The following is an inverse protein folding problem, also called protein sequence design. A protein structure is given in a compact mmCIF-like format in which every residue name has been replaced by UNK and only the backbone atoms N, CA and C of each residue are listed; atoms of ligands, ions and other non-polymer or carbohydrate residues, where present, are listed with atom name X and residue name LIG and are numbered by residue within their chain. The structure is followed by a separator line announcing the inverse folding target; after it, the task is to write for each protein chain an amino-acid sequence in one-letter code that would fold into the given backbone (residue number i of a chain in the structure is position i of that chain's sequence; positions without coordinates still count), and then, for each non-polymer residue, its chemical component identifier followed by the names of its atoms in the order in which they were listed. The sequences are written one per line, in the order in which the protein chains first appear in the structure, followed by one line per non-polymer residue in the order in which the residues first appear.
data_IF_990576329606
#
_entry.id   IF_990576329606
#
_cell.length_a   1.000
_cell.length_b   1.000
_cell.length_c   1.000
_cell.angle_alpha   90.00
_cell.angle_beta   90.00
_cell.angle_gamma   90.00
#
_symmetry.space_group_name_H-M   'P 1'
#
loop_
_entity.id
_entity.type
_entity.pdbx_description
1 polymer ?
#
# COMPACT_ATOMS: atom_id res chain seq x y z
N UNK A 1 -10.83 11.55 18.02
CA UNK A 1 -11.23 12.58 19.00
C UNK A 1 -10.16 12.05 20.48
N UNK A 2 -10.10 13.47 21.09
CA UNK A 2 -9.10 12.97 22.35
C UNK A 2 -10.03 13.10 23.65
N UNK A 3 -9.35 12.31 24.69
CA UNK A 3 -10.04 12.49 26.07
C UNK A 3 -10.73 14.24 26.20
N UNK A 4 -9.80 14.68 25.60
CA UNK A 4 -10.18 16.38 26.44
C UNK A 4 -11.09 16.84 25.96
N UNK A 5 -11.13 16.62 24.73
CA UNK A 5 -12.28 17.33 23.65
C UNK A 5 -13.52 16.58 24.13
N UNK A 6 -13.58 15.30 24.43
CA UNK A 6 -14.68 14.31 24.78
C UNK A 6 -15.06 15.01 26.48
N UNK A 7 -14.14 14.95 27.53
CA UNK A 7 -14.64 15.70 28.72
C UNK A 7 -15.38 17.37 28.27
N UNK A 8 -14.66 17.95 27.49
CA UNK A 8 -15.36 19.37 27.43
C UNK A 8 -16.92 19.17 26.56
N UNK A 9 -17.14 18.50 25.81
CA UNK A 9 -18.45 17.88 25.23
C UNK A 9 -19.78 17.43 26.26
N UNK A 10 -18.87 16.77 27.25
CA UNK A 10 -19.83 15.75 28.47
C UNK A 10 -20.83 16.96 29.14
N UNK A 11 -22.30 16.32 28.59
CA UNK A 11 -22.91 17.43 28.84
C UNK A 11 -23.07 16.96 30.88
N UNK A 12 -22.78 17.92 31.78
CA UNK A 12 -22.87 17.93 33.39
C UNK A 12 -24.33 18.18 33.73
N UNK A 13 -24.80 17.17 34.25
CA UNK A 13 -26.32 17.32 34.78
C UNK A 13 -26.30 18.02 36.16
N UNK A 14 -26.51 18.87 36.30
CA UNK A 14 -27.10 20.19 37.34
C UNK A 14 -28.26 19.18 38.44
N UNK A 15 -28.33 19.39 39.58
CA UNK A 15 -28.69 18.30 40.89
C UNK A 15 -29.49 19.49 42.00
N UNK A 16 -29.97 20.52 41.78
CA UNK A 16 -30.38 21.73 42.69
C UNK A 16 -29.13 22.41 42.51
N UNK A 17 -28.36 23.02 43.26
CA UNK A 17 -27.16 24.19 43.29
C UNK A 17 -25.74 23.26 42.72
N UNK A 18 -25.99 22.34 43.13
CA UNK A 18 -24.70 21.57 42.49
C UNK A 18 -24.86 20.88 40.64
N UNK A 19 -23.57 20.11 40.67
CA UNK A 19 -23.59 19.58 39.40
C UNK A 19 -23.23 18.51 39.80
N UNK A 20 -22.97 17.06 39.15
CA UNK A 20 -23.22 15.52 39.41
C UNK A 20 -22.10 14.86 38.28
N UNK A 21 -21.46 14.01 38.64
CA UNK A 21 -20.52 13.27 38.28
C UNK A 21 -21.53 12.20 37.29
N UNK A 22 -21.51 12.36 36.09
CA UNK A 22 -22.61 11.23 35.36
C UNK A 22 -22.31 9.51 35.33
N UNK A 23 -21.20 9.47 35.70
CA UNK A 23 -20.42 8.27 36.32
C UNK A 23 -20.06 7.73 37.80
N UNK A 24 -20.72 8.50 38.74
CA UNK A 24 -20.56 8.49 40.09
C UNK A 24 -21.69 9.43 40.81
N UNK A 25 -21.69 9.25 42.21
CA UNK A 25 -22.22 10.01 42.75
C UNK A 25 -21.71 11.52 43.63
N UNK A 26 -20.75 11.68 43.07
CA UNK A 26 -19.67 13.45 43.38
C UNK A 26 -20.76 14.46 42.89
N UNK A 27 -20.66 15.12 43.81
CA UNK A 27 -21.17 16.67 43.43
C UNK A 27 -20.36 17.45 43.74
N UNK A 28 -20.55 18.65 42.74
CA UNK A 28 -19.89 20.09 42.94
C UNK A 28 -20.66 20.96 42.90
N UNK A 29 -20.11 22.12 43.56
CA UNK A 29 -20.88 23.76 42.96
C UNK A 29 -19.80 24.33 41.63
N UNK A 30 -18.65 23.71 41.06
CA UNK A 30 -18.04 23.82 39.84
C UNK A 30 -18.25 23.19 38.95
N UNK A 31 -18.80 23.65 37.97
CA UNK A 31 -18.03 21.95 36.61
C UNK A 31 -16.96 21.84 36.30
N UNK A 32 -15.90 23.00 36.18
CA UNK A 32 -14.58 22.73 35.90
C UNK A 32 -13.91 21.48 37.28
N UNK A 33 -14.21 21.48 38.49
CA UNK A 33 -13.72 20.78 39.43
C UNK A 33 -14.78 19.43 39.16
N UNK A 34 -15.86 18.92 38.39
CA UNK A 34 -16.56 17.87 38.03
C UNK A 34 -15.69 17.18 36.86
N UNK A 35 -15.32 18.36 35.81
CA UNK A 35 -14.26 17.67 34.24
C UNK A 35 -13.20 17.32 35.37
N UNK A 36 -12.93 17.92 36.13
CA UNK A 36 -10.89 17.42 36.48
C UNK A 36 -11.43 16.01 37.41
N UNK A 37 -12.49 15.83 37.99
CA UNK A 37 -12.76 14.46 38.69
C UNK A 37 -13.25 13.39 37.85
N UNK A 38 -13.79 14.23 36.75
CA UNK A 38 -14.47 13.11 35.60
C UNK A 38 -12.85 12.54 35.39
N UNK A 39 -11.82 13.50 34.32
CA UNK A 39 -10.36 13.25 34.40
C UNK A 39 -9.66 12.43 34.88
N UNK A 40 -9.81 12.19 36.53
CA UNK A 40 -8.76 11.55 37.20
C UNK A 40 -9.70 10.32 37.85
N UNK A 41 -11.06 10.09 38.04
CA UNK A 41 -11.37 8.95 38.57
C UNK A 41 -12.01 8.23 37.55
N UNK A 42 -12.39 8.50 36.69
CA UNK A 42 -13.03 8.12 35.29
C UNK A 42 -12.51 7.87 33.96
N UNK A 43 -11.09 7.76 33.72
CA UNK A 43 -10.28 8.29 32.71
C UNK A 43 -10.30 7.02 31.89
N UNK A 44 -10.50 5.37 32.92
CA UNK A 44 -10.78 4.07 32.22
C UNK A 44 -11.78 4.08 31.34
N UNK A 45 -12.51 4.85 31.76
CA UNK A 45 -14.20 4.77 31.17
C UNK A 45 -14.33 5.86 30.51
N UNK A 46 -13.79 6.69 30.72
CA UNK A 46 -13.26 7.69 28.95
C UNK A 46 -12.62 7.24 28.18
N UNK A 47 -11.29 6.66 27.82
CA UNK A 47 -10.30 5.98 27.54
C UNK A 47 -11.67 4.95 26.04
N UNK A 48 -12.23 3.68 26.80
CA UNK A 48 -12.87 2.90 26.41
C UNK A 48 -14.17 3.41 25.51
N UNK A 49 -15.05 4.89 26.16
CA UNK A 49 -15.67 5.61 25.25
C UNK A 49 -15.07 6.28 24.01
N UNK A 50 -14.04 6.99 24.06
CA UNK A 50 -13.10 7.72 23.21
C UNK A 50 -12.97 6.45 21.96
N UNK A 51 -12.08 5.10 22.67
CA UNK A 51 -11.84 4.62 21.50
C UNK A 51 -13.06 3.63 20.36
N UNK A 52 -14.33 3.74 21.47
CA UNK A 52 -15.59 3.01 20.54
C UNK A 52 -15.79 4.15 19.50
N UNK A 53 -15.65 6.06 19.98
CA UNK A 53 -15.94 6.54 18.73
C UNK A 53 -15.30 6.68 17.82
N UNK A 54 -14.02 6.33 18.00
CA UNK A 54 -12.77 6.39 16.98
C UNK A 54 -13.02 4.82 16.09
N UNK A 55 -13.67 3.66 16.84
CA UNK A 55 -13.80 2.92 16.14
C UNK A 55 -15.09 2.70 15.08
N UNK A 56 -16.02 3.61 15.40
CA UNK A 56 -17.45 4.00 14.78
C UNK A 56 -16.90 4.49 13.46
N UNK A 57 -15.93 6.01 13.83
CA UNK A 57 -15.63 6.93 12.84
C UNK A 57 -14.28 6.36 11.77
N UNK A 58 -13.52 4.78 12.01
CA UNK A 58 -13.17 4.31 10.74
C UNK A 58 -13.75 4.54 10.08
N UNK A 59 -13.63 5.00 8.60
CA UNK A 59 -14.27 5.22 7.07
C UNK A 59 -14.25 3.47 7.12
N UNK A 60 -15.55 3.55 7.08
CA UNK A 60 -15.87 1.94 6.35
C UNK A 60 -15.28 2.20 4.95
N UNK A 61 -13.67 1.40 4.96
CA UNK A 61 -13.21 0.80 3.12
C UNK A 61 -14.59 1.16 2.41
N UNK A 62 -15.20 1.19 1.77
CA UNK A 62 -16.13 0.71 0.73
C UNK A 62 -15.04 0.43 -0.07
N UNK A 63 -14.99 -0.93 -0.16
CA UNK A 63 -14.32 -1.56 -1.07
C UNK A 63 -14.25 -1.19 -2.20
N UNK A 64 -12.94 -0.62 -3.04
CA UNK A 64 -12.40 0.39 -4.01
C UNK A 64 -13.36 -0.76 -4.43
N UNK A 65 -14.15 -0.40 -5.77
CA UNK A 65 -14.60 -1.01 -6.75
C UNK A 65 -13.04 -1.16 -7.58
N UNK A 66 -12.79 -2.80 -7.75
CA UNK A 66 -11.41 -3.20 -8.71
C UNK A 66 -11.88 -2.58 -9.60
N UNK A 67 -11.04 -1.26 -10.14
CA UNK A 67 -11.07 -1.10 -11.32
C UNK A 67 -10.69 -2.30 -12.66
N UNK A 68 -11.49 -2.51 -13.25
CA UNK A 68 -10.74 -3.62 -14.27
C UNK A 68 -9.51 -3.16 -14.58
N UNK A 69 -9.11 -4.44 -13.82
CA UNK A 69 -7.32 -4.54 -14.21
C UNK A 69 -7.27 -3.88 -16.10
N UNK A 70 -7.26 -3.25 -16.41
CA UNK A 70 -7.21 -2.94 -18.15
C UNK A 70 -6.28 -4.20 -18.29
N UNK A 71 -7.06 -5.14 -18.84
CA UNK A 71 -6.16 -6.54 -19.48
C UNK A 71 -5.25 -5.78 -19.98
N UNK A 72 -4.04 -6.34 -19.70
CA UNK A 72 -2.31 -6.28 -20.18
C UNK A 72 -2.57 -6.90 -22.07
N UNK A 73 -4.24 -7.68 -22.20
CA UNK A 73 -4.50 -8.00 -23.26
C UNK A 73 -4.07 -6.36 -24.21
N UNK A 74 -3.16 -6.32 -24.55
CA UNK A 74 -2.45 -6.09 -26.24
C UNK A 74 -1.41 -5.59 -26.14
N UNK A 75 -0.53 -5.49 -25.23
CA UNK A 75 0.54 -4.72 -25.62
C UNK A 75 1.43 -6.65 -27.05
N UNK A 76 1.33 -6.51 -27.67
CA UNK A 76 1.77 -7.82 -28.53
C UNK A 76 3.01 -7.01 -28.62
N UNK A 77 4.28 -7.88 -27.89
CA UNK A 77 5.67 -7.37 -28.51
C UNK A 77 5.97 -7.59 -29.69
N UNK A 78 5.09 -7.36 -30.57
CA UNK A 78 5.61 -8.01 -32.14
C UNK A 78 7.47 -8.38 -32.68
N UNK A 79 8.00 -7.56 -31.28
CA UNK A 79 9.49 -8.00 -31.34
C UNK A 79 9.79 -8.90 -30.73
N UNK A 80 9.17 -9.42 -30.04
CA UNK A 80 9.15 -10.70 -29.51
C UNK A 80 8.65 -11.93 -29.83
N UNK A 81 7.28 -11.78 -30.79
CA UNK A 81 6.52 -12.28 -31.41
C UNK A 81 7.52 -13.56 -32.14
N UNK A 82 8.35 -13.20 -32.44
CA UNK A 82 9.32 -14.24 -33.18
C UNK A 82 10.36 -14.76 -32.81
N UNK A 83 10.84 -14.11 -31.64
CA UNK A 83 11.85 -14.07 -30.65
C UNK A 83 11.45 -15.26 -29.46
N UNK A 84 10.11 -15.05 -29.34
CA UNK A 84 9.52 -15.70 -27.82
C UNK A 84 9.79 -17.02 -27.71
N UNK A 85 10.66 -17.56 -26.73
CA UNK A 85 11.05 -19.28 -26.10
C UNK A 85 11.88 -19.39 -27.41
N UNK A 86 12.17 -18.82 -28.69
CA UNK A 86 13.61 -19.16 -28.93
C UNK A 86 15.38 -18.50 -28.51
N UNK A 87 15.74 -19.39 -29.15
CA UNK A 87 17.41 -18.84 -28.62
C UNK A 87 18.01 -18.01 -29.73
N UNK A 88 18.40 -16.69 -29.25
CA UNK A 88 18.38 -15.40 -29.84
C UNK A 88 19.85 -14.76 -29.46
N UNK A 89 20.49 -13.66 -30.44
CA UNK A 89 21.60 -13.19 -30.64
C UNK A 89 20.66 -11.77 -30.32
N UNK A 90 21.46 -11.19 -29.35
CA UNK A 90 20.67 -9.53 -28.83
C UNK A 90 21.61 -8.98 -28.58
N UNK A 91 21.34 -7.90 -29.91
CA UNK A 91 23.05 -6.53 -29.57
C UNK A 91 22.56 -5.36 -28.72
N UNK A 92 22.98 -4.88 -28.01
CA UNK A 92 22.73 -3.43 -27.19
C UNK A 92 23.73 -2.57 -27.40
N UNK A 93 23.15 -1.52 -27.22
CA UNK A 93 23.57 -0.07 -27.50
C UNK A 93 25.00 0.11 -27.23
N UNK A 94 25.35 -0.33 -26.23
CA UNK A 94 26.68 -0.73 -25.51
C UNK A 94 27.51 -1.42 -26.48
N UNK A 95 27.41 -2.00 -27.55
CA UNK A 95 27.82 -2.96 -28.36
C UNK A 95 27.99 -4.33 -27.68
N UNK A 96 27.45 -4.47 -26.36
CA UNK A 96 27.49 -5.87 -25.66
C UNK A 96 26.93 -6.98 -27.06
N UNK A 97 26.91 -8.30 -26.41
CA UNK A 97 26.29 -9.44 -27.36
C UNK A 97 25.96 -10.12 -26.71
N UNK A 98 24.38 -10.66 -25.85
CA UNK A 98 23.92 -11.32 -25.15
C UNK A 98 23.44 -12.44 -25.99
N UNK A 99 23.71 -13.67 -25.83
CA UNK A 99 23.23 -15.00 -26.60
C UNK A 99 22.49 -15.74 -25.86
N UNK A 100 21.22 -16.56 -25.94
CA UNK A 100 20.36 -17.07 -24.98
C UNK A 100 19.06 -16.89 -25.30
N UNK A 101 18.13 -18.29 -24.40
CA UNK A 101 16.56 -17.98 -24.99
C UNK A 101 16.26 -16.92 -24.32
N UNK A 102 15.18 -16.06 -24.91
CA UNK A 102 14.51 -15.31 -24.88
C UNK A 102 12.97 -15.85 -24.52
N UNK A 103 12.77 -15.11 -23.00
CA UNK A 103 11.36 -15.09 -22.37
C UNK A 103 11.14 -13.74 -22.19
N UNK A 104 9.74 -13.45 -22.69
CA UNK A 104 9.29 -11.86 -22.23
C UNK A 104 8.96 -12.01 -20.72
N UNK A 105 8.87 -10.40 -19.88
CA UNK A 105 8.22 -10.66 -18.94
C UNK A 105 7.57 -9.71 -18.26
N UNK A 106 7.26 -8.47 -18.97
CA UNK A 106 7.01 -7.48 -18.35
C UNK A 106 7.28 -6.28 -20.09
N UNK A 107 6.36 -5.12 -20.45
CA UNK A 107 6.34 -4.49 -21.44
C UNK A 107 7.41 -3.52 -21.64
N UNK A 108 8.55 -3.52 -20.17
CA UNK A 108 9.73 -2.90 -20.80
C UNK A 108 11.00 -3.79 -20.60
N UNK A 109 10.75 -4.71 -20.13
CA UNK A 109 11.73 -5.65 -20.27
C UNK A 109 11.96 -7.45 -20.98
N UNK A 110 12.54 -8.11 -21.00
CA UNK A 110 12.83 -9.16 -22.08
C UNK A 110 13.78 -9.86 -20.56
N UNK A 111 13.67 -10.93 -20.46
CA UNK A 111 14.24 -11.83 -19.70
C UNK A 111 14.66 -12.88 -20.96
N UNK A 112 16.30 -13.58 -20.72
CA UNK A 112 16.80 -14.02 -21.58
C UNK A 112 17.48 -14.95 -20.66
N UNK A 113 17.57 -16.60 -20.76
CA UNK A 113 17.54 -17.41 -19.95
C UNK A 113 18.97 -18.37 -20.40
N UNK A 114 19.89 -18.65 -20.29
CA UNK A 114 21.27 -19.46 -20.03
C UNK A 114 21.90 -18.67 -21.67
N UNK A 115 22.02 -16.96 -20.51
CA UNK A 115 22.56 -16.45 -21.05
C UNK A 115 24.07 -16.09 -21.64
N UNK A 116 24.79 -16.08 -22.64
CA UNK A 116 26.28 -15.83 -23.15
C UNK A 116 26.77 -14.43 -22.96
N UNK A 117 27.28 -13.51 -22.29
CA UNK A 117 27.43 -12.32 -23.07
C UNK A 117 29.18 -12.05 -22.69
N UNK A 118 29.73 -11.98 -23.76
CA UNK A 118 31.21 -11.55 -23.93
C UNK A 118 32.21 -12.82 -23.46
N UNK A 119 31.50 -14.08 -23.33
CA UNK A 119 31.73 -15.13 -23.24
C UNK A 119 31.66 -15.63 -21.82
N UNK A 120 31.25 -14.77 -20.93
CA UNK A 120 30.26 -15.09 -19.93
C UNK A 120 29.09 -16.08 -20.02
N UNK A 121 28.92 -17.30 -19.66
CA UNK A 121 28.00 -17.82 -18.84
C UNK A 121 26.83 -17.09 -17.69
N UNK A 122 25.93 -16.62 -17.97
CA UNK A 122 24.82 -16.11 -16.82
C UNK A 122 23.54 -17.04 -16.86
N UNK A 123 23.23 -17.79 -16.33
CA UNK A 123 22.21 -18.12 -15.89
C UNK A 123 20.33 -17.41 -16.44
N UNK A 124 20.47 -16.50 -15.94
CA UNK A 124 19.11 -15.56 -16.48
C UNK A 124 20.00 -13.80 -16.79
N UNK A 125 19.33 -13.42 -17.65
CA UNK A 125 19.84 -11.60 -17.44
C UNK A 125 18.31 -11.09 -17.65
N UNK A 126 18.39 -9.54 -17.09
CA UNK A 126 17.26 -9.18 -17.73
C UNK A 126 18.26 -7.86 -18.52
N UNK A 127 17.02 -7.60 -19.21
CA UNK A 127 17.41 -6.93 -20.56
C UNK A 127 16.24 -5.36 -20.74
N UNK A 128 16.27 -4.02 -20.83
CA UNK A 128 15.64 -2.82 -20.76
C UNK A 128 15.16 -3.06 -22.33
N UNK A 129 14.64 -2.84 -23.28
CA UNK A 129 14.18 -3.25 -24.30
C UNK A 129 14.94 -1.65 -25.02
N UNK A 130 14.98 -0.61 -24.55
CA UNK A 130 15.40 0.47 -25.09
C UNK A 130 16.44 0.71 -25.71
N UNK A 131 17.68 -0.29 -25.01
CA UNK A 131 18.98 -0.97 -25.22
C UNK A 131 18.88 -1.61 -26.18
N UNK A 132 17.98 -2.31 -26.53
CA UNK A 132 18.48 -3.34 -27.92
C UNK A 132 18.27 -2.37 -29.00
N UNK A 133 19.51 -3.15 -29.72
CA UNK A 133 19.55 -2.16 -31.01
C UNK A 133 19.11 -3.16 -32.19
N UNK A 134 19.72 -4.74 -31.85
CA UNK A 134 18.60 -5.77 -33.05
C UNK A 134 18.76 -6.90 -31.69
N UNK A 135 17.36 -8.10 -32.46
CA UNK A 135 17.59 -9.41 -31.73
C UNK A 135 17.65 -10.27 -33.00
N UNK A 136 18.00 -10.93 -33.55
CA UNK A 136 18.12 -11.99 -34.45
C UNK A 136 18.28 -13.65 -33.60
N UNK A 137 17.01 -14.08 -33.74
CA UNK A 137 16.52 -15.53 -33.67
C UNK A 137 17.81 -16.34 -34.42
N UNK A 138 18.07 -17.31 -33.19
CA UNK A 138 19.50 -18.25 -34.00
C UNK A 138 18.39 -19.60 -34.24
N UNK A 139 18.13 -19.53 -35.46
CA UNK A 139 17.20 -20.74 -35.80
C UNK A 139 18.12 -21.83 -36.26
N UNK A 140 17.46 -23.13 -35.47
CA UNK A 140 18.33 -24.50 -36.37
C UNK A 140 17.23 -24.59 -37.50
#
# INVERSE_FOLDING_TARGET
MNIDDYIEKLEIQKEGFFYKCPYCNYTNADVKAIKKHIKSKHYDIIAKEVENLNKQNKPQRKPMKKQPKKKDDDYKDYMLLFAHKKKCKIYLDNGMIVEGTVKAKDRFNIMVLDAKVDDKEVERIIIQKGHIVALIPLEE
#
